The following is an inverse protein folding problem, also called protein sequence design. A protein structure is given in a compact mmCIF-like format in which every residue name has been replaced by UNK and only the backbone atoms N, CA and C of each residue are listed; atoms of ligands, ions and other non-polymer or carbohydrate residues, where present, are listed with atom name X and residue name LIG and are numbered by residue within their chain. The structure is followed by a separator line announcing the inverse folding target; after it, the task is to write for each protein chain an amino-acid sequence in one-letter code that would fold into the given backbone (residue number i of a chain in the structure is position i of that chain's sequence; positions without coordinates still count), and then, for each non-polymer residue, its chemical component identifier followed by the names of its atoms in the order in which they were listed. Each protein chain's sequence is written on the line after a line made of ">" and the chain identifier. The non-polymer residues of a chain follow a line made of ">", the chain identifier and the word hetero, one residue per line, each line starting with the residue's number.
data_IF_692341643664
#
_entry.id   IF_692341643664
#
_cell.length_a   1.000
_cell.length_b   1.000
_cell.length_c   1.000
_cell.angle_alpha   90.00
_cell.angle_beta   90.00
_cell.angle_gamma   90.00
#
_symmetry.space_group_name_H-M   'P 1'
#
loop_
_entity.id
_entity.type
_entity.pdbx_description
1 polymer ?
#
# COMPACT_ATOMS: atom_id res chain seq x y z
N UNK A 1 11.27 -26.93 8.11
CA UNK A 1 10.12 -26.88 9.16
C UNK A 1 10.17 -25.66 9.23
N UNK A 2 9.02 -24.61 8.86
CA UNK A 2 8.88 -23.47 9.00
C UNK A 2 7.33 -23.35 10.08
N UNK A 3 7.78 -22.95 11.41
CA UNK A 3 6.66 -22.49 12.31
C UNK A 3 5.90 -21.27 11.73
N UNK A 4 4.78 -21.67 11.54
CA UNK A 4 3.57 -21.40 12.13
C UNK A 4 3.96 -19.75 12.55
N UNK A 5 3.57 -18.75 11.47
CA UNK A 5 3.72 -17.46 11.75
C UNK A 5 2.01 -17.22 12.35
N UNK A 6 1.68 -17.43 13.52
CA UNK A 6 0.68 -17.33 14.65
C UNK A 6 1.07 -15.53 14.97
N UNK A 7 0.37 -15.06 15.02
CA UNK A 7 0.69 -13.50 16.00
C UNK A 7 0.81 -12.50 15.00
N UNK A 8 0.49 -11.35 14.53
CA UNK A 8 1.13 -10.18 13.86
C UNK A 8 0.12 -9.24 14.52
N UNK A 9 -0.23 -9.47 15.54
CA UNK A 9 -0.41 -8.59 16.50
C UNK A 9 0.78 -7.37 17.13
N UNK A 10 1.80 -8.02 16.73
CA UNK A 10 3.22 -6.97 17.29
C UNK A 10 3.54 -7.32 15.98
N UNK A 11 3.90 -6.32 14.91
CA UNK A 11 4.79 -6.22 14.14
C UNK A 11 6.16 -5.33 14.63
N UNK A 12 7.10 -5.80 14.80
CA UNK A 12 8.44 -5.16 15.39
C UNK A 12 9.14 -5.21 14.21
N UNK A 13 9.33 -4.07 13.82
CA UNK A 13 10.58 -3.82 12.39
C UNK A 13 11.94 -4.46 13.12
N UNK A 14 11.93 -5.46 12.45
CA UNK A 14 12.97 -6.46 12.37
C UNK A 14 14.49 -5.98 11.82
N UNK A 15 13.97 -5.04 10.89
CA UNK A 15 15.04 -4.42 9.78
C UNK A 15 14.56 -3.13 8.85
N UNK A 16 15.08 -1.88 9.09
CA UNK A 16 14.78 -1.19 7.94
C UNK A 16 15.80 -0.36 7.08
N UNK A 17 15.74 -0.41 5.79
CA UNK A 17 17.05 0.20 5.24
C UNK A 17 16.14 1.09 4.63
N UNK A 18 16.44 2.06 3.91
CA UNK A 18 16.25 3.52 2.79
C UNK A 18 16.84 3.03 1.91
N UNK A 19 16.10 2.33 0.87
CA UNK A 19 16.90 2.40 -0.74
C UNK A 19 16.44 3.34 -1.58
N UNK A 20 17.59 3.61 -2.18
CA UNK A 20 17.51 4.85 -3.70
C UNK A 20 16.45 3.72 -4.59
N UNK A 21 15.63 4.37 -5.52
CA UNK A 21 15.28 3.45 -6.15
C UNK A 21 15.72 3.14 -7.04
N UNK A 22 16.95 3.09 -7.51
CA UNK A 22 17.86 2.26 -8.35
C UNK A 22 18.59 0.79 -7.49
N UNK A 23 18.32 1.13 -6.09
CA UNK A 23 18.21 -0.11 -5.43
C UNK A 23 17.48 -0.87 -5.52
N UNK A 24 16.24 -0.73 -6.26
CA UNK A 24 15.13 -2.08 -6.00
C UNK A 24 15.69 -3.22 -7.23
N UNK A 25 16.00 -3.90 -6.60
CA UNK A 25 15.83 -5.62 -7.22
C UNK A 25 14.73 -6.79 -7.29
N UNK A 26 13.86 -6.16 -6.20
CA UNK A 26 12.72 -7.28 -6.26
C UNK A 26 12.47 -7.11 -7.86
N UNK A 27 11.80 -8.35 -8.87
CA UNK A 27 11.44 -7.93 -9.91
C UNK A 27 9.49 -7.41 -10.14
N UNK A 28 8.90 -7.89 -9.03
CA UNK A 28 7.76 -6.87 -8.82
C UNK A 28 7.81 -5.51 -8.24
N UNK A 29 8.18 -5.12 -7.65
CA UNK A 29 8.80 -4.05 -7.63
C UNK A 29 9.26 -2.96 -8.18
N UNK A 30 9.83 -3.67 -8.86
CA UNK A 30 10.95 -3.09 -10.31
C UNK A 30 9.62 -2.77 -11.93
N UNK A 31 8.72 -4.05 -11.72
CA UNK A 31 7.79 -3.69 -13.05
C UNK A 31 6.20 -2.96 -12.23
N UNK A 32 6.17 -2.85 -11.05
CA UNK A 32 5.20 -1.72 -10.27
C UNK A 32 5.80 -0.13 -10.56
N UNK A 33 6.74 -0.28 -10.58
CA UNK A 33 8.01 1.34 -10.16
C UNK A 33 7.94 1.89 -11.93
N UNK A 34 8.28 0.74 -13.11
CA UNK A 34 8.19 0.88 -14.15
C UNK A 34 7.23 1.27 -14.86
N UNK A 35 5.98 0.66 -14.29
CA UNK A 35 4.36 0.95 -14.69
C UNK A 35 4.01 2.29 -13.97
N UNK A 36 4.52 2.62 -13.20
CA UNK A 36 4.11 3.83 -12.38
C UNK A 36 5.13 5.04 -12.98
N UNK A 37 6.36 4.85 -13.38
CA UNK A 37 7.24 5.91 -13.69
C UNK A 37 6.87 6.40 -15.07
N UNK A 38 6.23 5.27 -16.03
CA UNK A 38 5.68 5.11 -17.33
C UNK A 38 4.11 5.80 -17.51
N UNK A 39 3.55 6.09 -16.78
CA UNK A 39 2.60 6.53 -16.66
C UNK A 39 2.10 8.14 -15.95
N UNK A 40 2.83 8.26 -14.86
CA UNK A 40 3.63 9.75 -14.35
C UNK A 40 4.51 10.88 -15.58
N UNK A 41 5.30 9.75 -16.43
CA UNK A 41 5.89 10.53 -17.51
C UNK A 41 6.70 11.56 -16.39
N UNK A 42 6.69 12.86 -17.09
CA UNK A 42 7.36 13.68 -15.82
C UNK A 42 6.75 14.53 -14.81
N UNK A 43 5.75 13.92 -14.42
CA UNK A 43 4.73 14.57 -13.50
C UNK A 43 5.28 13.83 -12.22
N UNK A 44 4.99 14.64 -10.82
CA UNK A 44 5.03 13.99 -9.42
C UNK A 44 4.23 12.65 -9.24
N UNK A 45 3.37 12.35 -9.78
CA UNK A 45 2.61 10.69 -9.85
C UNK A 45 1.42 10.53 -11.05
N UNK A 46 0.89 9.09 -11.18
CA UNK A 46 0.31 9.39 -12.20
C UNK A 46 -1.31 9.82 -12.30
N UNK A 47 -1.52 10.86 -13.42
CA UNK A 47 -3.14 11.04 -13.35
C UNK A 47 -4.10 9.70 -13.04
N UNK A 48 -5.08 10.16 -11.90
CA UNK A 48 -6.03 9.27 -11.50
C UNK A 48 -6.91 8.47 -12.72
N UNK A 49 -6.88 9.33 -13.67
CA UNK A 49 -7.72 8.72 -15.01
C UNK A 49 -6.79 7.73 -15.51
N UNK A 50 -5.57 7.99 -15.87
CA UNK A 50 -4.82 7.22 -16.66
C UNK A 50 -4.12 6.01 -15.37
N UNK A 51 -3.95 6.37 -14.85
CA UNK A 51 -3.59 4.83 -13.72
C UNK A 51 -4.31 3.62 -13.82
N UNK A 52 -4.04 2.44 -14.23
CA UNK A 52 -5.07 1.00 -14.45
C UNK A 52 -4.37 0.25 -13.22
N UNK A 53 -5.42 -0.52 -12.51
CA UNK A 53 -4.92 -1.40 -11.44
C UNK A 53 -4.31 -3.10 -12.02
N UNK A 54 -4.83 -2.71 -13.19
CA UNK A 54 -4.55 -4.16 -13.70
C UNK A 54 -3.52 -4.33 -14.57
N UNK A 55 -2.92 -3.42 -14.88
CA UNK A 55 -1.98 -3.03 -15.34
C UNK A 55 -0.68 -3.50 -14.57
N UNK A 56 -0.97 -3.49 -13.57
CA UNK A 56 0.12 -4.00 -12.33
C UNK A 56 0.08 -5.61 -12.58
N UNK A 57 1.64 -6.12 -12.43
CA UNK A 57 1.49 -7.59 -12.41
C UNK A 57 0.53 -8.73 -11.48
N UNK A 58 -0.14 -9.58 -11.82
CA UNK A 58 -1.44 -10.18 -11.18
C UNK A 58 -0.88 -10.41 -9.86
N UNK A 59 -0.11 -10.96 -9.76
CA UNK A 59 0.69 -11.37 -7.74
C UNK A 59 0.67 -10.17 -6.90
N UNK A 60 0.79 -8.76 -7.60
CA UNK A 60 0.98 -7.37 -6.81
C UNK A 60 -0.51 -7.11 -6.51
N UNK A 61 -1.25 -7.10 -7.34
CA UNK A 61 -2.59 -6.56 -6.84
C UNK A 61 -3.17 -6.98 -5.52
N UNK A 62 -3.16 -8.16 -5.09
CA UNK A 62 -3.74 -9.10 -3.91
C UNK A 62 -3.00 -8.06 -2.60
N UNK A 63 -1.78 -7.45 -2.47
CA UNK A 63 -0.86 -6.72 -1.66
C UNK A 63 -0.73 -5.18 -1.84
N UNK A 64 -1.82 -4.90 -2.78
CA UNK A 64 -1.63 -3.48 -3.41
C UNK A 64 -3.35 -2.69 -2.31
N UNK A 65 -3.03 -1.40 -2.20
CA UNK A 65 -4.11 -0.59 -2.16
C UNK A 65 -4.38 0.95 -3.16
N UNK A 66 -5.21 1.04 -3.07
CA UNK A 66 -5.44 2.58 -3.68
C UNK A 66 -6.34 3.51 -2.87
N UNK A 67 -5.68 4.45 -2.74
CA UNK A 67 -6.32 5.52 -1.71
C UNK A 67 -6.74 7.08 -2.58
N UNK A 68 -8.07 7.37 -1.82
CA UNK A 68 -7.99 8.81 -1.85
C UNK A 68 -7.30 9.80 -0.84
N UNK A 69 -6.49 10.74 -1.04
CA UNK A 69 -6.85 11.95 0.16
C UNK A 69 -7.51 12.94 -0.39
N UNK A 70 -8.71 13.13 0.92
CA UNK A 70 -9.94 13.83 1.22
C UNK A 70 -9.51 15.11 1.57
N UNK A 71 -7.86 15.76 1.69
CA UNK A 71 -7.62 17.17 2.37
C UNK A 71 -7.70 17.28 3.68
N UNK A 72 -7.45 18.03 4.59
CA UNK A 72 -7.77 18.45 6.25
C UNK A 72 -9.24 18.46 6.52
N UNK A 73 -9.32 18.14 7.78
CA UNK A 73 -8.38 17.30 8.45
C UNK A 73 -8.25 15.91 7.95
N UNK A 74 -7.08 15.29 7.84
CA UNK A 74 -6.39 14.39 7.14
C UNK A 74 -7.05 12.97 6.91
N UNK A 75 -7.67 12.93 6.46
CA UNK A 75 -8.72 11.69 5.75
C UNK A 75 -8.41 10.97 4.60
N UNK A 76 -8.58 9.18 4.67
CA UNK A 76 -8.44 8.79 3.44
C UNK A 76 -9.42 8.11 3.40
N UNK A 77 -9.69 7.77 1.74
CA UNK A 77 -10.85 6.84 1.01
C UNK A 77 -9.60 5.33 0.52
N UNK A 78 -10.45 4.50 1.19
CA UNK A 78 -9.29 3.08 -0.04
C UNK A 78 -10.85 2.82 -0.74
N UNK A 79 -10.15 3.13 -2.08
CA UNK A 79 -10.96 2.52 -3.50
C UNK A 79 -11.01 1.12 -3.72
N UNK A 80 -9.90 0.75 -3.60
CA UNK A 80 -9.25 -0.62 -3.64
C UNK A 80 -8.65 -1.33 -1.69
N UNK A 81 -9.03 -2.29 -1.88
CA UNK A 81 -7.85 -3.14 -0.64
C UNK A 81 -7.58 -4.51 -1.00
N UNK A 82 -6.12 -4.92 -1.40
CA UNK A 82 -6.00 -5.89 -1.80
C UNK A 82 -6.09 -7.43 -0.67
N UNK A 83 -6.60 -8.65 -1.49
CA UNK A 83 -7.12 -9.55 -0.69
C UNK A 83 -5.89 -10.09 -0.01
N UNK A 84 -4.62 -10.30 -0.01
CA UNK A 84 -3.69 -10.35 0.80
C UNK A 84 -3.45 -8.95 1.97
N UNK A 85 -3.85 -7.80 1.47
CA UNK A 85 -3.99 -7.07 3.03
C UNK A 85 -4.95 -7.04 3.82
N UNK A 86 -6.01 -8.24 2.87
CA UNK A 86 -7.45 -7.93 4.26
C UNK A 86 -6.76 -9.74 5.29
N UNK A 87 -5.99 -10.19 4.46
CA UNK A 87 -5.55 -11.42 5.11
C UNK A 87 -4.61 -10.67 6.38
N UNK A 88 -3.99 -9.65 6.35
CA UNK A 88 -2.58 -9.03 7.23
C UNK A 88 -3.55 -8.23 8.18
N UNK A 89 -4.09 -7.37 7.86
CA UNK A 89 -5.22 -6.44 8.59
C UNK A 89 -5.99 -7.21 9.16
N UNK A 90 -6.44 -7.88 8.72
CA UNK A 90 -7.83 -8.72 9.51
C UNK A 90 -9.20 -8.35 8.74
N UNK A 91 -9.12 -7.29 8.38
CA UNK A 91 -10.22 -6.45 7.94
C UNK A 91 -10.35 -6.29 6.19
N UNK A 92 -11.73 -6.12 5.91
CA UNK A 92 -11.53 -5.43 4.18
C UNK A 92 -11.76 -3.92 4.38
N UNK A 93 -11.35 -3.13 3.47
CA UNK A 93 -11.30 -1.60 4.00
C UNK A 93 -12.02 -0.91 2.71
N UNK A 94 -12.23 -1.82 1.42
CA UNK A 94 -12.78 -1.13 0.37
C UNK A 94 -13.89 -0.07 0.97
N UNK A 95 -13.86 1.00 0.16
CA UNK A 95 -15.23 2.04 0.85
C UNK A 95 -14.79 2.57 1.97
N UNK A 96 -14.29 2.36 2.91
CA UNK A 96 -13.85 2.88 4.14
C UNK A 96 -12.97 4.12 4.21
N UNK A 97 -13.38 5.06 4.93
CA UNK A 97 -12.97 6.43 5.63
C UNK A 97 -11.87 5.86 6.88
N UNK A 98 -10.49 6.00 6.53
CA UNK A 98 -9.59 5.86 7.86
C UNK A 98 -9.69 6.45 9.29
N UNK A 99 -9.90 7.35 9.04
CA UNK A 99 -10.54 8.84 10.40
C UNK A 99 -11.78 8.44 10.49
N UNK A 100 -12.55 8.79 10.11
CA UNK A 100 -14.26 8.87 10.12
C UNK A 100 -14.60 7.92 10.67
N UNK A 101 -13.99 6.33 10.02
CA UNK A 101 -14.96 4.99 10.25
C UNK A 101 -14.16 4.53 11.37
N UNK A 102 -12.81 5.25 11.92
CA UNK A 102 -11.91 4.72 13.21
C UNK A 102 -11.68 3.60 13.03
N UNK A 103 -10.84 3.59 11.66
CA UNK A 103 -10.26 1.98 11.57
C UNK A 103 -9.09 1.36 12.40
N UNK A 104 -9.41 0.21 13.33
CA UNK A 104 -8.40 -0.40 13.99
C UNK A 104 -7.72 -1.14 13.70
N UNK A 105 -6.19 -1.66 13.84
CA UNK A 105 -5.85 -2.93 13.12
C UNK A 105 -4.01 -2.62 13.01
N UNK A 106 -3.35 -3.73 12.19
CA UNK A 106 -1.84 -3.77 12.37
C UNK A 106 -1.77 -3.60 10.75
N UNK A 107 -0.55 -3.19 10.67
CA UNK A 107 -0.34 -3.42 9.10
C UNK A 107 -0.26 -1.86 8.39
N UNK A 108 -1.29 -0.85 9.20
CA UNK A 108 -1.50 0.53 8.57
C UNK A 108 -0.08 1.43 8.76
N UNK A 109 -0.01 2.68 7.98
CA UNK A 109 1.07 3.78 8.45
C UNK A 109 0.50 4.36 9.95
N UNK A 110 0.74 3.61 10.95
CA UNK A 110 0.85 4.44 12.16
C UNK A 110 1.64 5.93 11.92
N UNK A 111 0.46 6.68 11.91
CA UNK A 111 0.61 7.96 12.12
C UNK A 111 1.51 9.03 12.60
N UNK A 112 3.09 8.45 12.35
CA UNK A 112 4.82 9.22 12.82
C UNK A 112 5.46 9.44 11.15
N UNK A 113 4.67 9.37 10.06
CA UNK A 113 5.24 9.51 9.04
C UNK A 113 4.02 11.10 7.82
N UNK A 114 4.92 11.70 8.64
CA UNK A 114 4.64 13.23 7.89
C UNK A 114 5.51 14.49 9.18
N UNK A 115 6.15 14.83 9.21
CA UNK A 115 6.46 16.13 10.14
C UNK A 115 4.95 16.77 10.49
#
# INVERSE_FOLDING_TARGET
>A
MFESIRDQRVAYIVDKEILDLDGIDDPGHVAVFEYWDRVRRARVGPPVGEFRLEALPPAIIPSTAVIDFLGPPMDFRYRFFGTHMVQVAGQELTGKRYFADNIEGFGFVNAEVLP
#
